data_IF_741563039599
#
_entry.id   IF_741563039599
#
_cell.length_a   1.000
_cell.length_b   1.000
_cell.length_c   1.000
_cell.angle_alpha   90.00
_cell.angle_beta   90.00
_cell.angle_gamma   90.00
#
_symmetry.space_group_name_H-M   'P 1'
#
loop_
_entity.id
_entity.type
_entity.pdbx_description
1 polymer ?
#
# COMPACT_ATOMS: atom_id res chain seq x y z
N UNK A 1 6.59 34.18 7.34
CA UNK A 1 7.04 34.40 5.68
C UNK A 1 5.58 34.10 4.64
N UNK A 2 5.05 34.89 4.31
CA UNK A 2 3.68 34.28 2.74
C UNK A 2 4.70 33.06 1.81
N UNK A 3 4.33 32.47 1.60
CA UNK A 3 4.91 31.62 0.54
C UNK A 3 5.20 32.47 -0.70
N UNK A 4 6.05 31.98 -1.27
CA UNK A 4 6.18 32.93 -2.11
C UNK A 4 5.49 32.61 -3.60
N UNK A 5 5.11 32.79 -4.37
CA UNK A 5 4.73 32.43 -5.73
C UNK A 5 5.46 31.55 -6.56
N UNK A 6 4.80 30.28 -6.68
CA UNK A 6 5.60 29.11 -7.55
C UNK A 6 6.15 30.28 -9.02
N UNK A 7 7.40 29.72 -9.00
CA UNK A 7 7.94 30.31 -10.46
C UNK A 7 8.03 29.64 -11.41
N UNK A 8 7.13 29.97 -12.47
CA UNK A 8 6.87 29.43 -13.75
C UNK A 8 8.66 28.77 -14.12
N UNK A 9 10.10 29.00 -13.91
CA UNK A 9 10.60 28.93 -14.72
C UNK A 9 11.60 28.25 -13.77
N UNK A 10 11.41 28.08 -12.52
CA UNK A 10 11.87 26.75 -11.93
C UNK A 10 11.68 25.35 -12.26
N UNK A 11 13.15 24.91 -12.87
CA UNK A 11 12.98 23.36 -13.26
C UNK A 11 12.65 22.21 -12.23
N UNK A 12 12.93 22.91 -10.85
CA UNK A 12 12.65 22.14 -9.64
C UNK A 12 11.13 22.40 -8.90
N UNK A 13 10.40 23.49 -9.30
CA UNK A 13 9.18 23.72 -8.97
C UNK A 13 8.05 23.22 -9.77
N UNK A 14 8.18 22.01 -10.91
CA UNK A 14 6.87 21.62 -11.37
C UNK A 14 7.49 20.13 -11.79
N UNK A 15 9.14 19.68 -11.45
CA UNK A 15 9.27 18.53 -12.56
C UNK A 15 10.06 17.58 -11.04
N UNK A 16 9.14 16.28 -11.03
CA UNK A 16 9.43 15.62 -9.75
C UNK A 16 10.83 15.11 -10.59
N UNK A 17 11.48 14.87 -9.41
CA UNK A 17 13.12 14.29 -9.95
C UNK A 17 12.86 13.24 -9.12
N UNK A 18 13.10 12.06 -9.72
CA UNK A 18 13.30 11.15 -9.49
C UNK A 18 14.79 10.63 -8.67
N UNK A 19 14.76 9.76 -7.47
CA UNK A 19 15.95 9.70 -6.42
C UNK A 19 16.01 8.21 -6.76
N UNK A 20 17.43 8.01 -7.89
CA UNK A 20 17.88 6.49 -7.67
C UNK A 20 18.22 5.69 -6.86
N UNK A 21 17.29 4.43 -7.01
CA UNK A 21 17.24 3.26 -6.09
C UNK A 21 18.21 2.32 -6.66
N UNK A 22 19.60 2.60 -6.65
CA UNK A 22 20.64 1.79 -6.94
C UNK A 22 20.70 0.01 -6.58
N UNK A 23 20.02 0.47 -5.23
CA UNK A 23 19.48 -1.29 -4.60
C UNK A 23 18.50 -1.75 -4.82
N UNK A 24 17.74 -1.39 -4.90
CA UNK A 24 16.12 -1.66 -5.01
C UNK A 24 15.68 -1.90 -3.61
N UNK A 25 15.94 -1.32 -2.65
CA UNK A 25 15.84 -1.27 -1.05
C UNK A 25 14.57 -0.07 -1.18
N UNK A 26 14.59 0.65 -1.76
CA UNK A 26 13.65 1.70 -1.95
C UNK A 26 12.59 1.61 -2.26
N UNK A 27 12.59 0.60 -3.79
CA UNK A 27 11.64 -0.39 -4.58
C UNK A 27 10.92 -1.21 -3.14
N UNK A 28 11.80 -2.21 -2.31
CA UNK A 28 11.10 -3.41 -1.61
C UNK A 28 10.28 -2.39 -0.75
N UNK A 29 10.78 -1.49 0.01
CA UNK A 29 10.27 -0.79 0.96
C UNK A 29 8.73 -0.28 0.63
N UNK A 30 8.68 0.35 -0.47
CA UNK A 30 7.25 0.54 -1.23
C UNK A 30 6.31 -0.50 -1.39
N UNK A 31 6.97 -1.76 -2.13
CA UNK A 31 6.11 -2.84 -2.31
C UNK A 31 5.40 -3.36 -0.83
N UNK A 32 6.54 -3.17 0.13
CA UNK A 32 5.66 -3.63 1.34
C UNK A 32 4.29 -2.48 2.19
N UNK A 33 5.08 -1.62 1.54
CA UNK A 33 3.79 -0.63 2.03
C UNK A 33 2.70 -0.73 1.42
N UNK A 34 2.89 -1.09 -0.10
CA UNK A 34 1.30 -1.53 -1.12
C UNK A 34 0.96 -2.59 -0.47
N UNK A 35 1.39 -3.66 -0.12
CA UNK A 35 0.99 -5.03 0.29
C UNK A 35 0.14 -4.49 1.62
N UNK A 36 0.81 -3.97 2.73
CA UNK A 36 0.31 -3.53 3.58
C UNK A 36 -1.16 -2.74 3.78
N UNK A 37 -1.06 -1.91 2.60
CA UNK A 37 -2.20 -0.74 2.49
C UNK A 37 -3.38 -1.49 1.86
N UNK A 38 -3.45 -2.31 0.90
CA UNK A 38 -4.65 -2.70 0.19
C UNK A 38 -4.93 -3.74 1.51
N UNK A 39 -4.17 -4.71 1.48
CA UNK A 39 -4.30 -6.03 3.14
C UNK A 39 -5.58 -4.81 4.23
N UNK A 40 -5.29 -3.65 4.52
CA UNK A 40 -5.80 -3.47 5.70
C UNK A 40 -6.91 -2.82 4.78
N UNK A 41 -7.37 -2.28 3.56
CA UNK A 41 -8.62 -1.80 2.75
C UNK A 41 -9.61 -2.69 2.72
N UNK A 42 -8.87 -3.88 2.82
CA UNK A 42 -9.88 -5.72 2.56
C UNK A 42 -9.46 -6.52 1.46
N UNK A 43 -8.52 -6.18 0.83
CA UNK A 43 -8.46 -6.80 -0.68
C UNK A 43 -7.44 -8.27 -0.25
N UNK A 44 -7.96 -9.32 -0.80
CA UNK A 44 -6.85 -10.75 -0.15
C UNK A 44 -5.98 -10.63 -1.06
N UNK A 45 -4.84 -11.70 -0.21
CA UNK A 45 -3.34 -11.29 -0.99
C UNK A 45 -3.73 -11.63 -2.06
N UNK A 46 -4.12 -12.63 -2.85
CA UNK A 46 -4.19 -12.57 -4.55
C UNK A 46 -4.66 -11.49 -5.15
N UNK A 47 -5.79 -10.64 -4.46
CA UNK A 47 -6.04 -10.01 -5.65
C UNK A 47 -4.94 -8.54 -5.73
N UNK A 48 -4.41 -8.55 -3.72
CA UNK A 48 -2.84 -7.84 -3.86
C UNK A 48 -2.12 -8.26 -5.18
N UNK A 49 -1.36 -9.40 -4.88
CA UNK A 49 -0.65 -9.96 -6.06
C UNK A 49 -1.14 -9.70 -7.68
N UNK A 50 -1.97 -9.68 -8.42
CA UNK A 50 -2.25 -9.29 -9.32
C UNK A 50 -2.55 -7.44 -9.49
N UNK A 51 -2.46 -6.93 -8.33
CA UNK A 51 -2.17 -5.49 -8.48
C UNK A 51 -0.86 -5.10 -9.04
N UNK A 52 0.39 -5.78 -8.75
CA UNK A 52 1.57 -5.96 -8.68
C UNK A 52 1.85 -6.54 -10.40
N UNK A 53 1.30 -7.18 -10.52
CA UNK A 53 0.89 -7.61 -12.04
C UNK A 53 0.89 -6.81 -13.35
N UNK A 54 -0.36 -6.13 -12.83
CA UNK A 54 -1.21 -5.27 -14.16
C UNK A 54 -0.18 -4.32 -14.00
N UNK A 55 0.33 -3.53 -15.46
CA UNK A 55 1.05 -2.58 -16.08
C UNK A 55 0.31 -1.61 -15.78
N UNK A 56 -1.04 -1.33 -15.57
CA UNK A 56 -1.81 -0.43 -14.99
C UNK A 56 -1.55 0.33 -14.29
N UNK A 57 -1.25 -0.16 -12.80
CA UNK A 57 -0.61 0.01 -11.76
C UNK A 57 0.35 0.00 -11.65
N UNK A 58 1.56 1.50 -12.35
CA UNK A 58 2.59 1.77 -12.82
C UNK A 58 3.70 0.99 -11.66
N UNK A 59 3.34 2.19 -10.31
CA UNK A 59 4.15 1.54 -9.08
C UNK A 59 4.32 0.13 -8.55
N UNK A 60 3.67 -0.26 -8.63
CA UNK A 60 3.09 -1.76 -8.13
C UNK A 60 3.66 -2.47 -9.15
N UNK A 61 3.45 -2.24 -10.19
CA UNK A 61 4.09 -3.00 -11.70
C UNK A 61 6.09 -2.94 -11.75
N UNK A 62 6.23 -1.80 -11.18
CA UNK A 62 7.45 -1.30 -11.45
C UNK A 62 8.30 -2.42 -9.97
N UNK A 63 7.84 -2.17 -9.23
CA UNK A 63 8.16 -3.07 -8.47
C UNK A 63 8.50 -4.80 -8.61
N UNK A 64 7.32 -5.39 -9.02
CA UNK A 64 7.27 -6.37 -9.55
C UNK A 64 7.86 -6.94 -10.99
N UNK A 65 8.49 -5.89 -11.59
CA UNK A 65 9.38 -5.81 -12.78
C UNK A 65 11.47 -5.77 -11.77
N UNK A 66 11.43 -4.85 -11.08
CA UNK A 66 12.55 -4.89 -9.96
C UNK A 66 12.87 -5.86 -8.94
N UNK A 67 12.09 -6.77 -8.05
CA UNK A 67 11.95 -7.23 -7.53
C UNK A 67 11.80 -8.95 -7.49
N UNK A 68 11.10 -8.90 -8.80
CA UNK A 68 10.31 -10.04 -9.18
C UNK A 68 9.70 -10.91 -8.48
N UNK A 69 8.73 -11.86 -9.39
CA UNK A 69 7.88 -12.43 -8.89
C UNK A 69 7.36 -12.84 -7.40
N UNK A 70 8.86 -13.74 -7.19
CA UNK A 70 8.88 -14.56 -5.80
C UNK A 70 8.95 -13.39 -4.56
N UNK A 71 9.68 -12.76 -4.89
CA UNK A 71 10.03 -11.29 -3.72
C UNK A 71 8.78 -11.28 -3.37
N UNK A 72 7.75 -10.26 -4.46
CA UNK A 72 6.79 -9.27 -4.39
C UNK A 72 5.69 -10.73 -3.38
N UNK A 73 5.50 -11.74 -3.84
CA UNK A 73 4.98 -13.03 -3.57
C UNK A 73 5.09 -12.96 -1.81
N UNK A 74 6.41 -13.02 -1.66
CA UNK A 74 7.06 -13.33 -0.31
C UNK A 74 6.35 -12.08 0.55
N UNK A 75 6.64 -10.41 0.00
CA UNK A 75 6.38 -9.59 0.90
C UNK A 75 4.86 -9.80 1.22
N UNK A 76 4.23 -9.68 -0.04
CA UNK A 76 2.49 -9.95 0.31
C UNK A 76 1.65 -10.63 1.02
N UNK A 77 2.65 -12.17 1.27
CA UNK A 77 2.37 -13.43 1.82
C UNK A 77 2.67 -13.11 3.43
N UNK A 78 4.08 -12.17 3.56
CA UNK A 78 4.05 -12.09 5.08
C UNK A 78 2.98 -10.75 5.29
N UNK A 79 2.69 -9.86 4.86
CA UNK A 79 1.77 -8.52 5.14
C UNK A 79 0.63 -9.02 5.24
N UNK A 80 0.14 -10.78 4.50
CA UNK A 80 -1.58 -10.94 4.93
C UNK A 80 -1.35 -11.48 5.88
N UNK A 81 -0.44 -12.29 6.85
CA UNK A 81 -0.06 -12.28 7.82
C UNK A 81 -0.36 -11.54 9.10
N UNK A 82 -0.08 -10.59 9.03
CA UNK A 82 -0.12 -9.51 9.89
C UNK A 82 -1.48 -8.77 9.73
N UNK A 83 -2.24 -8.81 8.33
CA UNK A 83 -2.97 -7.18 7.97
C UNK A 83 -4.11 -8.49 7.09
N UNK A 84 -4.16 -9.33 7.12
CA UNK A 84 -5.81 -10.08 6.40
C UNK A 84 -6.88 -10.06 7.32
N UNK A 85 -8.13 -9.75 6.68
CA UNK A 85 -9.54 -9.28 7.50
C UNK A 85 -9.55 -10.61 8.43
N UNK A 86 -9.28 -11.88 7.97
CA UNK A 86 -9.37 -12.93 8.69
C UNK A 86 -8.63 -12.90 9.88
N UNK A 87 -7.99 -12.02 10.46
CA UNK A 87 -7.60 -12.01 11.28
C UNK A 87 -8.35 -10.34 12.11
N UNK A 88 -9.55 -10.65 11.93
CA UNK A 88 -10.65 -9.34 12.74
C UNK A 88 -11.19 -10.21 14.51
N UNK A 89 -10.56 -10.02 15.11
CA UNK A 89 -11.44 -10.61 16.03
C UNK A 89 -12.73 -10.08 16.15
N UNK A 90 -13.24 -11.59 16.29
CA UNK A 90 -15.02 -11.08 16.56
C UNK A 90 -14.88 -10.05 17.23
N UNK A 91 -16.45 -9.29 16.85
CA UNK A 91 -17.02 -7.90 17.06
C UNK A 91 -17.04 -8.40 18.64
N UNK A 92 -16.87 -7.23 20.18
CA UNK A 92 -17.84 -7.52 20.91
C UNK A 92 -19.20 -8.57 21.17
N UNK A 93 -19.86 -8.99 21.85
CA UNK A 93 -21.00 -9.19 21.90
C UNK A 93 -21.94 -7.84 21.93
N UNK A 94 -22.69 -7.22 20.92
CA UNK A 94 -23.54 -6.30 20.91
C UNK A 94 -23.63 -6.50 22.49
N UNK A 95 -23.73 -4.99 23.07
CA UNK A 95 -24.70 -4.78 24.72
C UNK A 95 -26.02 -5.63 24.73
N UNK A 96 -26.67 -5.87 25.87
CA UNK A 96 -27.73 -6.16 25.61
C UNK A 96 -29.30 -5.43 25.24
N UNK A 97 -29.86 -5.21 24.11
CA UNK A 97 -31.18 -4.22 24.17
C UNK A 97 -31.21 -3.74 25.81
N UNK A 98 -31.51 -2.71 25.90
CA UNK A 98 -32.14 -2.42 27.21
C UNK A 98 -33.74 -2.21 27.21
N UNK A 99 -34.35 -2.70 28.50
CA UNK A 99 -35.78 -3.34 28.22
C UNK A 99 -36.42 -2.01 27.94
N UNK A 100 -37.46 -2.13 26.83
CA UNK A 100 -38.22 -1.14 26.39
C UNK A 100 -39.06 -0.55 28.38
N UNK A 101 -38.72 0.70 27.68
CA UNK A 101 -39.08 1.68 29.12
C UNK A 101 -41.16 1.70 28.95
N UNK A 102 -41.71 1.36 30.08
CA UNK A 102 -43.33 1.75 29.54
C UNK A 102 -43.50 2.89 29.27
#
# INVERSE_FOLDING_TARGET
>A
MPAKDPDSTDPLGLNAVGVPDETGEGTRQMAECFAEEFLRLGHGPEQVIELFRSPRHRLAHHAWTVLGAQSVTEIVTQAAAIWSPAHRPPAPPSPPTPPAQP
#
